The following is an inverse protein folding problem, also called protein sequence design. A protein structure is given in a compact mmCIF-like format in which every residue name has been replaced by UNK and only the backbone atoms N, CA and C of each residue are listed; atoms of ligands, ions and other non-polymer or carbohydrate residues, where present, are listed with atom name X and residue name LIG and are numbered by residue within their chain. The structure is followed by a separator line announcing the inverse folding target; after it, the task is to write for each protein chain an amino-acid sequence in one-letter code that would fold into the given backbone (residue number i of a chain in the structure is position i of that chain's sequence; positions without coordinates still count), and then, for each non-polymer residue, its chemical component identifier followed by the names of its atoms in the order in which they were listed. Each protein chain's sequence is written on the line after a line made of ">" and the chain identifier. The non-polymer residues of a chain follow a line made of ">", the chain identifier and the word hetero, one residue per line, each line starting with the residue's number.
data_IF_135427919882
#
_entry.id   IF_135427919882
#
_cell.length_a   1.000
_cell.length_b   1.000
_cell.length_c   1.000
_cell.angle_alpha   90.00
_cell.angle_beta   90.00
_cell.angle_gamma   90.00
#
_symmetry.space_group_name_H-M   'P 1'
#
loop_
_entity.id
_entity.type
_entity.pdbx_description
1 polymer ?
#
# COMPACT_ATOMS: atom_id res chain seq x y z
N UNK A 1 33.59 35.97 -31.72
CA UNK A 1 33.16 37.24 -30.84
C UNK A 1 31.45 37.16 -30.51
N UNK A 2 31.30 37.07 -29.44
CA UNK A 2 30.22 37.37 -28.63
C UNK A 2 29.45 38.58 -28.60
N UNK A 3 28.91 39.02 -29.59
CA UNK A 3 28.00 40.34 -29.01
C UNK A 3 27.21 40.13 -28.02
N UNK A 4 27.41 40.45 -27.30
CA UNK A 4 26.54 40.86 -25.94
C UNK A 4 25.63 41.92 -26.54
N UNK A 5 24.01 41.59 -26.53
CA UNK A 5 23.09 42.39 -26.47
C UNK A 5 22.44 42.84 -25.24
N UNK A 6 22.84 44.19 -24.64
CA UNK A 6 21.85 44.69 -23.65
C UNK A 6 20.70 44.49 -23.13
N UNK A 7 20.64 44.37 -21.92
CA UNK A 7 19.33 44.53 -21.11
C UNK A 7 18.42 45.61 -21.25
N UNK A 8 17.27 45.46 -22.21
CA UNK A 8 16.06 45.81 -22.05
C UNK A 8 15.76 46.03 -20.82
N UNK A 9 15.63 46.21 -19.36
CA UNK A 9 14.96 46.60 -18.35
C UNK A 9 13.23 46.45 -18.96
N UNK A 10 12.49 45.43 -19.18
CA UNK A 10 11.78 44.81 -19.20
C UNK A 10 10.74 45.48 -17.81
N UNK A 11 10.43 46.63 -17.68
CA UNK A 11 9.33 46.95 -16.96
C UNK A 11 8.25 45.79 -16.93
N UNK A 12 7.89 45.11 -15.94
CA UNK A 12 7.27 43.73 -16.03
C UNK A 12 5.68 44.58 -15.91
N UNK A 13 5.68 44.85 -17.95
CA UNK A 13 4.14 44.73 -17.91
C UNK A 13 3.30 44.15 -17.22
N UNK A 14 2.55 44.86 -16.08
CA UNK A 14 1.28 44.00 -15.42
C UNK A 14 0.12 43.56 -16.76
N UNK A 15 0.81 41.78 -17.03
CA UNK A 15 -0.23 41.50 -17.35
C UNK A 15 -1.30 41.16 -16.91
N UNK A 16 -2.37 42.25 -16.95
CA UNK A 16 -3.77 42.09 -16.18
C UNK A 16 -4.64 40.54 -16.51
N UNK A 17 -5.18 40.33 -15.97
CA UNK A 17 -6.07 39.32 -16.03
C UNK A 17 -6.75 39.67 -17.37
N UNK A 18 -7.15 38.54 -18.23
CA UNK A 18 -7.89 38.63 -19.75
C UNK A 18 -9.19 38.61 -19.29
N UNK A 19 -10.16 39.29 -19.23
CA UNK A 19 -11.29 39.64 -18.77
C UNK A 19 -12.01 38.85 -20.00
N UNK A 20 -11.62 38.95 -21.39
CA UNK A 20 -12.41 38.62 -22.53
C UNK A 20 -12.16 36.63 -22.57
N UNK A 21 -11.24 36.47 -22.00
CA UNK A 21 -11.41 35.05 -21.82
C UNK A 21 -12.09 34.59 -20.55
N UNK A 22 -11.58 35.55 -19.53
CA UNK A 22 -12.38 34.93 -18.03
C UNK A 22 -14.31 35.17 -18.78
N UNK A 23 -14.67 35.78 -18.95
CA UNK A 23 -16.24 36.20 -19.56
C UNK A 23 -16.57 35.29 -20.66
N UNK A 24 -15.85 34.83 -21.21
CA UNK A 24 -16.03 33.36 -22.44
C UNK A 24 -16.07 32.28 -21.44
N UNK A 25 -15.33 31.95 -20.31
CA UNK A 25 -15.61 30.76 -19.72
C UNK A 25 -16.56 30.97 -18.85
N UNK A 26 -16.48 31.52 -18.44
CA UNK A 26 -18.47 32.24 -17.46
C UNK A 26 -19.59 31.44 -18.37
N UNK A 27 -19.17 32.28 -19.58
CA UNK A 27 -20.90 31.86 -20.48
C UNK A 27 -20.60 30.56 -20.95
N UNK A 28 -19.55 29.83 -21.57
CA UNK A 28 -19.62 28.66 -22.00
C UNK A 28 -19.98 27.59 -20.96
N UNK A 29 -19.57 27.52 -19.62
CA UNK A 29 -19.75 26.74 -18.43
C UNK A 29 -20.87 27.58 -16.92
N UNK A 30 -22.15 27.40 -17.63
CA UNK A 30 -23.36 28.10 -16.92
C UNK A 30 -22.87 26.73 -15.80
N UNK A 31 -22.92 27.31 -13.85
CA UNK A 31 -22.27 26.89 -13.01
C UNK A 31 -20.88 26.70 -12.37
N UNK A 32 -20.22 27.47 -13.33
CA UNK A 32 -18.74 27.46 -12.53
C UNK A 32 -18.36 28.45 -12.03
N UNK A 33 -17.81 27.96 -10.58
CA UNK A 33 -17.63 29.08 -9.86
C UNK A 33 -16.16 30.14 -9.46
N UNK A 34 -16.47 31.11 -9.85
CA UNK A 34 -14.59 31.84 -10.17
C UNK A 34 -15.25 33.10 -9.11
N UNK A 35 -14.26 33.29 -8.17
CA UNK A 35 -14.35 34.38 -7.23
C UNK A 35 -12.98 34.52 -7.20
N UNK A 36 -13.67 35.92 -6.87
CA UNK A 36 -12.45 37.30 -6.67
C UNK A 36 -11.61 37.47 -5.74
N UNK A 37 -10.18 37.34 -5.41
CA UNK A 37 -9.24 37.57 -4.52
C UNK A 37 -8.46 39.16 -4.72
N UNK A 38 -8.75 40.28 -4.02
CA UNK A 38 -8.78 41.54 -4.38
C UNK A 38 -7.35 41.81 -3.55
N UNK A 39 -6.73 40.47 -2.64
CA UNK A 39 -5.83 41.37 -1.94
C UNK A 39 -4.60 39.85 -1.78
N UNK A 40 -4.01 39.27 -2.76
CA UNK A 40 -3.18 38.09 -2.53
C UNK A 40 -2.27 38.60 -1.26
N UNK A 41 -2.46 37.38 -0.57
CA UNK A 41 -1.24 37.44 0.69
C UNK A 41 0.42 36.82 0.07
N UNK A 42 0.89 37.30 0.03
CA UNK A 42 2.91 36.92 0.35
C UNK A 42 2.73 35.91 1.26
N UNK A 43 3.03 34.47 1.33
CA UNK A 43 3.66 33.48 2.26
C UNK A 43 4.92 33.24 1.95
N UNK A 44 5.49 34.13 3.34
CA UNK A 44 7.04 34.26 3.91
C UNK A 44 7.90 32.59 3.48
N UNK A 45 7.22 31.40 3.85
CA UNK A 45 7.53 30.60 4.73
C UNK A 45 7.59 29.89 2.94
N UNK A 46 6.53 29.66 2.48
CA UNK A 46 6.30 28.66 0.90
C UNK A 46 6.94 29.75 -0.13
N UNK A 47 6.81 31.02 -0.01
CA UNK A 47 7.56 32.03 -1.26
C UNK A 47 6.71 31.87 -1.54
N UNK A 48 5.11 32.38 -2.15
CA UNK A 48 4.13 32.36 -2.92
C UNK A 48 3.19 33.09 -2.52
N UNK A 49 1.87 33.24 -3.74
CA UNK A 49 0.41 33.64 -3.37
C UNK A 49 -0.59 32.70 -3.16
N UNK A 50 -0.45 31.92 -2.74
CA UNK A 50 -1.00 30.66 -3.26
C UNK A 50 -2.36 30.69 -1.98
N UNK A 51 -2.33 30.78 -1.06
CA UNK A 51 -3.17 30.80 0.19
C UNK A 51 -3.51 32.07 0.41
N UNK A 52 -5.00 31.77 0.29
CA UNK A 52 -6.35 32.65 0.06
C UNK A 52 -7.15 32.00 1.62
N UNK A 53 -7.10 33.40 2.25
CA UNK A 53 -8.03 33.60 3.63
C UNK A 53 -9.09 33.36 3.10
N UNK A 54 -10.54 32.79 3.75
CA UNK A 54 -11.78 32.87 3.39
C UNK A 54 -12.13 32.59 2.47
N UNK A 55 -11.85 31.78 1.57
CA UNK A 55 -11.99 32.12 0.47
C UNK A 55 -13.31 31.49 -0.30
N UNK A 56 -13.89 30.68 0.65
CA UNK A 56 -15.48 30.24 1.03
C UNK A 56 -16.38 31.84 0.38
N UNK A 57 -16.15 32.89 1.04
CA UNK A 57 -16.83 34.07 1.26
C UNK A 57 -15.88 34.94 0.28
N UNK A 58 -15.30 34.88 -0.61
CA UNK A 58 -14.88 35.88 -1.61
C UNK A 58 -16.05 36.24 -2.82
N UNK A 59 -15.99 37.17 -3.16
CA UNK A 59 -17.68 37.52 -3.52
C UNK A 59 -17.55 37.02 -5.65
N UNK A 60 -18.19 36.36 -6.20
CA UNK A 60 -18.08 36.09 -7.76
C UNK A 60 -17.35 36.80 -8.28
N UNK A 61 -16.53 36.62 -9.18
CA UNK A 61 -15.99 37.30 -10.40
C UNK A 61 -16.69 38.51 -10.93
N UNK A 62 -16.67 39.07 -11.30
CA UNK A 62 -17.33 40.37 -11.88
C UNK A 62 -16.68 41.35 -12.77
N UNK A 63 -15.43 40.90 -13.48
CA UNK A 63 -15.03 41.35 -14.48
C UNK A 63 -13.58 42.28 -13.84
N UNK A 64 -13.15 41.88 -12.70
CA UNK A 64 -12.25 42.84 -12.28
C UNK A 64 -10.71 42.52 -12.90
N UNK A 65 -9.62 43.37 -12.36
CA UNK A 65 -7.98 43.54 -13.57
C UNK A 65 -6.89 43.32 -12.43
N UNK A 66 -7.51 43.11 -10.86
CA UNK A 66 -6.05 43.33 -9.98
C UNK A 66 -6.74 41.79 -9.43
N UNK A 67 -5.29 41.81 -8.46
CA UNK A 67 -5.81 40.61 -7.70
C UNK A 67 -5.58 39.09 -8.13
N UNK A 68 -6.13 38.21 -7.69
CA UNK A 68 -6.21 36.94 -8.72
C UNK A 68 -7.69 36.43 -8.68
N UNK A 69 -8.15 35.74 -9.92
CA UNK A 69 -9.07 34.93 -10.01
C UNK A 69 -9.01 33.40 -9.08
N UNK A 70 -10.09 32.69 -8.13
CA UNK A 70 -9.67 31.52 -8.07
C UNK A 70 -11.02 31.43 -8.30
N UNK A 71 -10.51 29.87 -8.91
CA UNK A 71 -11.81 28.65 -8.93
C UNK A 71 -12.18 27.62 -8.18
N UNK A 72 -13.44 27.74 -7.53
CA UNK A 72 -13.97 26.80 -5.84
C UNK A 72 -14.56 25.14 -7.13
N UNK A 73 -13.90 23.97 -6.61
CA UNK A 73 -14.06 23.25 -7.36
C UNK A 73 -15.40 22.67 -6.42
N UNK A 74 -16.63 21.81 -7.51
CA UNK A 74 -17.88 21.91 -6.86
C UNK A 74 -18.02 20.19 -7.71
N UNK A 75 -19.49 19.60 -7.15
CA UNK A 75 -19.81 18.52 -7.66
C UNK A 75 -19.79 18.47 -8.94
N UNK A 76 -20.51 19.64 -9.31
CA UNK A 76 -20.76 19.69 -11.15
C UNK A 76 -19.42 20.11 -11.86
N UNK A 77 -18.25 21.24 -11.49
CA UNK A 77 -17.35 21.38 -11.59
C UNK A 77 -15.93 20.63 -11.29
N UNK A 78 -15.44 19.88 -11.24
CA UNK A 78 -14.13 19.33 -10.23
C UNK A 78 -12.65 19.22 -11.24
N UNK A 79 -11.90 19.28 -10.65
CA UNK A 79 -10.38 19.82 -11.26
C UNK A 79 -9.60 18.76 -10.79
N UNK A 80 -8.41 18.37 -11.09
CA UNK A 80 -7.70 17.29 -11.67
C UNK A 80 -6.15 18.21 -11.72
N UNK A 81 -5.70 18.56 -9.97
CA UNK A 81 -4.43 18.82 -10.25
C UNK A 81 -3.30 18.22 -10.18
N UNK A 82 -2.78 18.80 -11.23
CA UNK A 82 -1.02 17.65 -11.91
C UNK A 82 0.19 18.32 -10.91
N UNK A 83 0.26 17.39 -9.39
CA UNK A 83 1.65 17.67 -8.82
C UNK A 83 2.38 16.56 -9.64
N UNK A 84 2.37 15.92 -10.24
CA UNK A 84 3.44 15.22 -10.77
C UNK A 84 4.40 16.17 -11.84
N UNK A 85 3.87 17.32 -12.42
CA UNK A 85 5.28 18.16 -12.67
C UNK A 85 5.67 19.15 -11.97
N UNK A 86 5.80 18.75 -10.72
CA UNK A 86 6.85 18.87 -9.43
C UNK A 86 7.75 17.57 -9.14
N UNK A 87 7.45 16.82 -9.56
CA UNK A 87 8.19 15.28 -9.57
C UNK A 87 8.90 14.73 -10.94
N UNK A 88 7.98 15.07 -11.63
CA UNK A 88 8.62 13.87 -12.85
C UNK A 88 9.22 15.08 -14.18
N UNK A 89 9.78 14.57 -14.61
CA UNK A 89 10.50 15.19 -16.36
C UNK A 89 9.41 15.72 -16.90
N UNK A 90 9.42 16.75 -17.32
CA UNK A 90 8.41 17.80 -17.97
C UNK A 90 7.58 16.66 -18.86
N UNK A 91 8.35 15.77 -19.95
CA UNK A 91 7.36 15.23 -21.00
C UNK A 91 6.86 14.30 -20.56
N UNK A 92 7.44 13.51 -19.74
CA UNK A 92 6.61 12.92 -19.22
C UNK A 92 5.29 13.11 -18.01
N UNK A 93 5.69 13.93 -17.81
CA UNK A 93 4.58 14.80 -16.71
C UNK A 93 3.38 15.15 -18.11
N UNK A 94 3.57 16.12 -19.19
CA UNK A 94 2.84 16.19 -20.42
C UNK A 94 1.95 14.63 -20.99
N UNK A 95 3.04 13.53 -21.15
CA UNK A 95 2.43 12.78 -21.58
C UNK A 95 1.36 11.48 -20.63
N UNK A 96 1.64 11.84 -19.58
CA UNK A 96 0.78 11.36 -18.63
C UNK A 96 -0.78 12.24 -18.78
N UNK A 97 -0.64 13.25 -18.77
CA UNK A 97 -1.79 14.70 -18.56
C UNK A 97 -2.16 14.44 -19.97
N UNK A 98 -1.65 13.79 -21.36
CA UNK A 98 -2.18 13.73 -22.30
C UNK A 98 -3.16 12.51 -22.46
N UNK A 99 -3.53 11.35 -21.32
CA UNK A 99 -3.78 10.93 -20.96
C UNK A 99 -5.57 11.21 -20.59
N UNK A 100 -5.31 12.61 -19.81
CA UNK A 100 -7.09 13.06 -19.53
C UNK A 100 -7.45 13.61 -21.41
N UNK A 101 -8.71 13.63 -21.32
CA UNK A 101 -9.80 14.10 -22.28
C UNK A 101 -9.14 15.92 -21.81
N UNK A 102 -8.97 16.53 -23.10
CA UNK A 102 -8.42 17.71 -23.05
C UNK A 102 -9.35 18.83 -22.54
N UNK A 103 -9.22 19.52 -21.63
CA UNK A 103 -10.60 20.72 -21.21
C UNK A 103 -9.66 21.61 -20.93
N UNK A 104 -10.46 22.75 -20.15
CA UNK A 104 -10.26 24.03 -19.59
C UNK A 104 -8.89 23.71 -18.83
N UNK A 105 -7.83 24.34 -18.89
CA UNK A 105 -6.65 24.45 -18.28
C UNK A 105 -6.61 25.48 -17.77
N UNK A 106 -5.40 25.21 -16.11
CA UNK A 106 -5.07 26.70 -15.82
C UNK A 106 -3.80 26.87 -15.05
N UNK A 107 -3.02 27.52 -14.63
CA UNK A 107 -2.19 27.43 -13.40
C UNK A 107 -0.95 27.93 -14.40
N UNK A 108 0.59 27.23 -14.04
CA UNK A 108 1.68 27.58 -14.27
C UNK A 108 1.92 27.48 -15.79
N UNK A 109 1.45 28.26 -16.61
CA UNK A 109 1.89 28.17 -18.23
C UNK A 109 0.44 27.32 -19.10
N UNK A 110 -0.40 27.19 -17.81
CA UNK A 110 -1.66 26.98 -18.01
C UNK A 110 -1.64 24.90 -18.13
N UNK A 111 -1.19 24.60 -17.64
CA UNK A 111 -0.21 23.16 -17.51
C UNK A 111 -0.65 22.40 -15.96
N UNK A 112 -1.12 23.43 -15.00
CA UNK A 112 -0.76 22.95 -13.95
C UNK A 112 -2.30 21.91 -13.25
N UNK A 113 -3.26 22.53 -13.99
CA UNK A 113 -4.80 21.96 -13.45
C UNK A 113 -5.73 21.26 -15.01
N UNK A 114 -6.95 20.58 -14.57
CA UNK A 114 -7.96 20.81 -15.66
C UNK A 114 -8.97 20.40 -15.16
N UNK A 115 -9.80 21.39 -15.64
CA UNK A 115 -11.54 21.56 -15.10
C UNK A 115 -12.34 20.84 -15.82
N UNK A 116 -13.63 19.83 -15.23
CA UNK A 116 -14.25 18.95 -16.27
C UNK A 116 -15.74 19.19 -15.94
N UNK A 117 -16.61 19.22 -16.27
CA UNK A 117 -18.11 19.01 -16.04
C UNK A 117 -18.49 17.75 -15.99
N UNK A 118 -19.08 17.68 -14.94
CA UNK A 118 -19.08 16.07 -14.20
C UNK A 118 -20.84 15.69 -14.65
N UNK A 119 -20.78 14.33 -14.80
CA UNK A 119 -21.89 13.75 -15.16
C UNK A 119 -22.21 13.02 -13.89
N UNK A 120 -22.95 12.53 -13.08
CA UNK A 120 -23.47 11.74 -12.35
C UNK A 120 -22.32 11.44 -10.97
N UNK A 121 -22.29 12.52 -10.21
CA UNK A 121 -21.22 12.82 -9.27
C UNK A 121 -21.39 11.92 -8.12
N UNK A 122 -20.02 11.39 -8.16
CA UNK A 122 -20.13 9.61 -6.63
C UNK A 122 -18.99 10.03 -5.57
N UNK A 123 -17.61 10.44 -6.57
CA UNK A 123 -16.49 10.49 -5.99
C UNK A 123 -15.99 11.99 -5.11
N UNK A 124 -15.52 11.77 -3.88
CA UNK A 124 -14.96 12.94 -3.28
C UNK A 124 -13.63 13.35 -3.18
N UNK A 125 -12.92 14.13 -3.02
CA UNK A 125 -11.74 14.69 -2.78
C UNK A 125 -10.69 13.47 -2.98
N UNK A 126 -9.68 13.28 -3.17
CA UNK A 126 -8.74 12.08 -3.13
C UNK A 126 -7.02 12.96 -3.89
N UNK A 127 -6.71 12.06 -2.60
CA UNK A 127 -5.16 12.76 -3.26
C UNK A 127 -4.23 11.73 -3.16
N UNK A 128 -3.52 11.59 -4.50
CA UNK A 128 -2.59 10.17 -4.71
C UNK A 128 -1.26 10.61 -4.30
N UNK A 129 -0.37 9.64 -3.50
CA UNK A 129 0.94 9.82 -3.30
C UNK A 129 1.41 8.95 -3.62
N UNK A 130 3.33 8.90 -3.08
CA UNK A 130 4.53 8.03 -3.63
C UNK A 130 5.43 8.62 -2.63
N UNK A 131 5.37 7.48 -1.46
CA UNK A 131 5.86 7.88 -0.55
C UNK A 131 5.14 9.61 0.26
N UNK A 132 6.69 10.70 0.59
CA UNK A 132 6.23 11.98 0.56
C UNK A 132 5.66 13.07 -0.51
N UNK A 133 5.61 12.32 -1.73
CA UNK A 133 5.25 13.35 -3.12
C UNK A 133 3.67 13.01 -3.39
N UNK A 134 3.02 13.69 -3.29
CA UNK A 134 1.64 14.14 -3.72
C UNK A 134 1.75 14.35 -4.97
N UNK A 135 1.06 13.39 -5.87
CA UNK A 135 1.17 13.25 -7.72
C UNK A 135 0.16 13.75 -8.19
N UNK A 136 -1.15 13.40 -7.77
CA UNK A 136 -2.76 13.74 -8.30
C UNK A 136 -3.79 14.06 -7.12
N UNK A 137 -4.38 15.05 -7.59
CA UNK A 137 -5.47 15.34 -6.69
C UNK A 137 -6.84 15.45 -7.48
N UNK A 138 -7.59 14.97 -7.01
CA UNK A 138 -9.23 14.77 -8.01
C UNK A 138 -9.75 15.65 -6.40
N UNK A 139 -9.89 16.97 -7.16
CA UNK A 139 -10.58 18.06 -6.32
C UNK A 139 -12.01 18.31 -6.49
N UNK A 140 -12.88 18.55 -5.29
CA UNK A 140 -13.92 18.48 -5.34
C UNK A 140 -14.85 19.85 -4.43
N UNK A 141 -16.23 19.62 -4.00
CA UNK A 141 -16.66 20.51 -3.24
C UNK A 141 -15.64 20.61 -1.97
N UNK A 142 -15.32 21.83 -1.33
CA UNK A 142 -14.56 21.81 -0.31
C UNK A 142 -12.90 22.41 -0.96
N UNK A 143 -12.60 22.82 -2.05
CA UNK A 143 -11.13 22.92 -3.14
C UNK A 143 -11.35 24.21 -3.57
N UNK A 144 -10.27 25.07 -3.97
CA UNK A 144 -10.00 26.25 -4.63
C UNK A 144 -8.58 25.70 -5.31
N UNK A 145 -8.63 27.07 -6.00
CA UNK A 145 -7.16 26.65 -6.82
C UNK A 145 -7.33 28.15 -7.46
N UNK A 146 -6.00 28.91 -7.85
CA UNK A 146 -5.31 30.47 -8.31
C UNK A 146 -5.80 29.72 -9.85
N UNK A 147 -6.70 30.23 -10.52
CA UNK A 147 -7.33 30.33 -11.54
C UNK A 147 -6.89 31.32 -12.86
N UNK A 148 -6.41 32.03 -12.47
CA UNK A 148 -5.65 33.48 -13.10
C UNK A 148 -5.33 34.38 -11.85
N UNK A 149 -3.61 34.93 -11.66
CA UNK A 149 -3.32 36.06 -11.29
C UNK A 149 -2.06 35.42 -10.54
N UNK A 150 -1.47 36.29 -9.98
CA UNK A 150 -0.37 35.82 -8.76
C UNK A 150 0.01 34.66 -8.36
N UNK A 151 1.05 33.62 -8.85
CA UNK A 151 1.23 32.55 -8.09
C UNK A 151 2.79 32.74 -7.06
N UNK A 152 3.66 33.24 -7.53
CA UNK A 152 4.62 33.60 -6.77
C UNK A 152 5.45 34.68 -7.39
N UNK A 153 6.18 35.39 -6.74
CA UNK A 153 7.12 36.46 -7.12
C UNK A 153 7.49 36.68 -8.57
N UNK A 154 8.09 35.38 -9.64
CA UNK A 154 8.06 35.06 -10.91
C UNK A 154 6.99 34.92 -11.58
N UNK A 155 6.03 34.39 -11.74
CA UNK A 155 5.50 33.58 -12.60
C UNK A 155 3.29 33.43 -11.61
N UNK A 156 2.86 33.53 -12.63
CA UNK A 156 1.59 33.92 -12.92
C UNK A 156 0.20 32.52 -13.24
N UNK A 157 -0.75 32.46 -12.58
CA UNK A 157 -1.74 31.34 -13.14
C UNK A 157 -2.01 31.66 -14.33
N UNK A 158 -2.74 31.39 -15.26
CA UNK A 158 -3.24 31.90 -16.55
C UNK A 158 -3.98 31.01 -17.00
N UNK A 159 -5.04 30.50 -17.41
CA UNK A 159 -5.92 29.85 -18.29
C UNK A 159 -5.35 29.51 -19.50
N UNK A 160 -6.22 28.39 -20.67
CA UNK A 160 -5.87 28.29 -21.09
C UNK A 160 -6.30 29.02 -22.75
N UNK A 161 -6.39 28.50 -24.02
CA UNK A 161 -7.23 28.97 -24.82
C UNK A 161 -8.81 28.35 -24.84
N UNK A 162 -8.68 27.34 -24.39
CA UNK A 162 -9.59 26.21 -24.05
C UNK A 162 -11.17 26.84 -23.04
N UNK A 163 -12.14 27.38 -23.52
CA UNK A 163 -13.14 27.88 -22.32
C UNK A 163 -13.97 27.15 -22.06
N UNK A 164 -14.70 25.85 -22.81
CA UNK A 164 -15.67 24.62 -22.49
C UNK A 164 -14.42 23.73 -21.45
N UNK A 165 -15.44 23.52 -20.60
CA UNK A 165 -15.21 22.04 -20.03
C UNK A 165 -15.81 20.73 -20.74
N UNK A 166 -14.82 20.04 -21.07
CA UNK A 166 -15.26 18.70 -21.28
C UNK A 166 -16.36 18.38 -20.10
N UNK A 167 -17.17 17.80 -20.55
CA UNK A 167 -18.15 17.19 -19.84
C UNK A 167 -17.94 15.39 -20.25
N UNK A 168 -17.82 14.80 -19.38
CA UNK A 168 -17.89 13.37 -18.74
C UNK A 168 -17.87 13.20 -17.65
N UNK A 169 -18.30 11.67 -17.49
CA UNK A 169 -19.07 10.67 -16.45
C UNK A 169 -18.21 10.74 -15.54
N UNK A 170 -18.44 10.64 -14.01
CA UNK A 170 -17.30 11.02 -13.21
C UNK A 170 -16.30 9.52 -12.86
N UNK A 171 -17.26 8.24 -13.33
CA UNK A 171 -17.11 7.21 -13.10
C UNK A 171 -15.94 6.58 -14.40
N UNK A 172 -15.90 7.25 -15.07
CA UNK A 172 -14.88 7.73 -16.49
C UNK A 172 -13.43 8.32 -15.96
N UNK A 173 -13.80 9.77 -15.31
CA UNK A 173 -12.58 10.67 -15.01
C UNK A 173 -12.21 10.11 -14.04
N UNK A 174 -12.65 9.59 -13.20
CA UNK A 174 -12.15 8.24 -11.99
C UNK A 174 -10.99 7.35 -12.12
N UNK A 175 -11.28 6.41 -13.27
CA UNK A 175 -10.78 5.40 -13.65
C UNK A 175 -9.62 6.09 -14.49
N UNK A 176 -9.05 7.05 -15.23
CA UNK A 176 -8.38 8.09 -15.84
C UNK A 176 -7.42 8.44 -14.65
N UNK A 177 -7.98 9.09 -13.70
CA UNK A 177 -7.17 9.50 -13.00
C UNK A 177 -6.60 8.61 -11.72
N UNK A 178 -6.54 7.50 -11.31
CA UNK A 178 -6.02 6.22 -10.81
C UNK A 178 -5.10 5.55 -11.64
N UNK A 179 -5.26 5.16 -13.26
CA UNK A 179 -4.94 4.83 -14.27
C UNK A 179 -3.29 6.05 -14.50
N UNK A 180 -3.68 6.82 -14.31
CA UNK A 180 -2.72 8.13 -14.71
C UNK A 180 -1.90 8.23 -13.47
N UNK A 181 -2.09 7.86 -12.18
CA UNK A 181 -1.81 7.81 -10.92
C UNK A 181 -0.69 6.46 -10.98
N UNK A 182 -1.24 5.29 -11.67
CA UNK A 182 -0.94 4.00 -11.46
C UNK A 182 0.65 4.42 -12.16
N UNK A 183 0.43 4.55 -13.16
CA UNK A 183 1.59 4.78 -14.44
C UNK A 183 2.70 6.12 -13.69
N UNK A 184 2.41 7.00 -12.83
CA UNK A 184 3.23 7.89 -12.49
C UNK A 184 3.98 7.54 -11.15
N UNK A 185 3.45 6.51 -10.53
CA UNK A 185 4.05 5.28 -9.53
C UNK A 185 4.56 4.53 -9.80
N UNK A 186 4.30 4.13 -11.25
CA UNK A 186 5.64 2.80 -11.55
C UNK A 186 6.60 3.49 -12.79
N UNK A 187 6.77 4.82 -12.93
CA UNK A 187 7.28 5.44 -13.33
C UNK A 187 8.47 5.91 -12.29
N UNK A 188 7.96 6.37 -11.60
CA UNK A 188 8.78 6.79 -10.27
C UNK A 188 9.53 6.15 -9.42
N UNK A 189 9.64 4.40 -9.65
CA UNK A 189 9.58 3.79 -8.73
C UNK A 189 10.59 2.72 -9.94
N UNK A 190 10.65 2.72 -11.55
CA UNK A 190 11.38 2.24 -12.37
C UNK A 190 13.09 2.50 -11.89
N UNK A 191 13.72 1.56 -12.26
CA UNK A 191 14.98 1.55 -12.44
C UNK A 191 15.52 1.69 -13.66
N UNK A 192 16.49 2.62 -13.49
CA UNK A 192 17.42 3.18 -14.33
C UNK A 192 18.20 2.15 -15.41
N UNK A 193 18.42 1.13 -14.92
CA UNK A 193 19.53 0.34 -15.13
C UNK A 193 19.12 -1.09 -14.88
N UNK A 194 20.29 -2.19 -14.24
CA UNK A 194 19.25 -3.25 -13.93
C UNK A 194 18.10 -3.48 -12.83
N UNK A 195 17.34 -4.19 -13.02
CA UNK A 195 16.19 -4.47 -11.87
C UNK A 195 14.84 -4.52 -12.52
N UNK A 196 14.60 -3.65 -14.25
CA UNK A 196 13.07 -4.11 -14.51
C UNK A 196 13.01 -5.53 -14.05
N UNK A 197 13.39 -6.73 -14.23
CA UNK A 197 12.65 -8.05 -14.14
C UNK A 197 11.94 -8.01 -12.37
N UNK A 198 12.44 -7.53 -11.60
CA UNK A 198 11.97 -7.47 -10.30
C UNK A 198 11.49 -6.57 -10.00
N UNK A 199 11.24 -5.13 -11.14
CA UNK A 199 9.64 -4.76 -11.07
C UNK A 199 8.47 -5.34 -11.60
N UNK A 200 8.94 -5.65 -12.65
CA UNK A 200 7.93 -6.98 -13.85
C UNK A 200 7.35 -7.69 -12.81
N UNK A 201 7.57 -8.33 -11.64
CA UNK A 201 7.82 -9.57 -11.32
C UNK A 201 6.65 -9.16 -9.97
N UNK A 202 7.51 -8.46 -9.26
CA UNK A 202 6.70 -7.77 -7.77
C UNK A 202 5.40 -6.98 -8.27
N UNK A 203 5.36 -5.58 -9.16
CA UNK A 203 4.54 -5.05 -9.91
C UNK A 203 3.46 -5.77 -10.49
N UNK A 204 4.07 -6.62 -11.60
CA UNK A 204 2.69 -7.21 -12.23
C UNK A 204 2.23 -8.24 -11.36
N UNK A 205 3.18 -8.86 -10.48
CA UNK A 205 2.27 -9.68 -9.75
C UNK A 205 1.30 -9.09 -8.26
N UNK A 206 1.88 -8.03 -8.34
CA UNK A 206 0.85 -7.06 -7.05
C UNK A 206 -0.77 -7.05 -8.28
N UNK A 207 -0.23 -6.56 -9.32
CA UNK A 207 -1.46 -6.22 -10.90
C UNK A 207 -2.91 -7.09 -10.47
N UNK A 208 -2.03 -8.74 -10.61
CA UNK A 208 -2.79 -9.33 -10.82
C UNK A 208 -3.27 -9.64 -9.75
N UNK A 209 -2.67 -9.45 -8.58
CA UNK A 209 -3.46 -9.59 -6.75
C UNK A 209 -4.12 -9.10 -6.77
N UNK A 210 -4.49 -7.69 -7.14
CA UNK A 210 -5.40 -6.84 -6.66
C UNK A 210 -7.03 -7.23 -7.81
N UNK A 211 -6.46 -8.08 -8.84
CA UNK A 211 -7.64 -8.36 -9.49
C UNK A 211 -7.54 -7.39 -11.30
N UNK A 212 -6.48 -6.71 -11.49
CA UNK A 212 -6.33 -6.31 -12.96
C UNK A 212 -6.45 -7.21 -13.59
N UNK A 213 -6.37 -6.96 -15.12
CA UNK A 213 -6.65 -7.69 -16.41
C UNK A 213 -4.91 -7.70 -16.87
N UNK A 214 -4.44 -8.78 -17.55
CA UNK A 214 -3.13 -8.80 -18.25
C UNK A 214 -2.88 -7.66 -18.77
N UNK A 215 -3.96 -7.37 -20.23
CA UNK A 215 -4.23 -6.32 -20.77
C UNK A 215 -3.60 -5.02 -20.29
N UNK A 216 -4.32 -4.54 -19.12
CA UNK A 216 -4.06 -3.70 -18.52
C UNK A 216 -2.74 -3.48 -17.54
N UNK A 217 -1.81 -4.37 -16.98
CA UNK A 217 -0.97 -4.49 -16.86
C UNK A 217 0.37 -4.19 -18.11
N UNK A 218 -0.18 -4.93 -19.03
CA UNK A 218 0.88 -4.89 -20.39
C UNK A 218 0.72 -3.23 -20.38
N UNK A 219 -0.29 -2.95 -20.66
CA UNK A 219 -0.26 -1.73 -21.44
C UNK A 219 0.31 -0.99 -20.54
N UNK A 220 0.11 -0.79 -19.12
CA UNK A 220 0.83 -0.06 -18.09
C UNK A 220 2.20 0.31 -18.31
N UNK A 221 2.79 -1.15 -18.29
CA UNK A 221 4.04 -1.15 -18.21
C UNK A 221 4.52 -0.87 -19.62
N UNK A 222 4.05 -1.34 -20.97
CA UNK A 222 4.55 -0.87 -22.24
C UNK A 222 4.83 0.97 -22.04
N UNK A 223 3.77 1.62 -21.71
CA UNK A 223 3.67 3.01 -21.13
C UNK A 223 4.99 3.85 -20.37
N UNK A 224 5.07 2.98 -19.76
CA UNK A 224 6.43 3.33 -18.64
C UNK A 224 7.55 3.15 -19.45
N UNK A 225 7.63 1.95 -20.23
CA UNK A 225 8.87 1.86 -20.67
C UNK A 225 9.07 2.89 -22.12
N UNK A 226 8.00 3.18 -22.73
CA UNK A 226 8.01 4.66 -24.09
C UNK A 226 8.69 5.78 -22.91
N UNK A 227 8.20 6.26 -21.61
CA UNK A 227 8.31 7.79 -20.96
C UNK A 227 9.54 7.34 -20.09
N UNK A 228 10.61 6.47 -20.56
CA UNK A 228 12.14 5.90 -20.24
C UNK A 228 12.50 5.59 -21.68
N UNK A 229 12.35 5.17 -22.66
CA UNK A 229 13.01 5.40 -24.11
C UNK A 229 13.50 4.05 -23.95
N UNK A 230 12.73 3.03 -23.58
CA UNK A 230 13.26 1.22 -22.56
C UNK A 230 12.38 0.08 -23.62
N UNK A 231 12.31 0.73 -25.32
CA UNK A 231 11.85 0.02 -26.27
C UNK A 231 11.99 -1.44 -26.59
N UNK A 232 13.55 -1.40 -26.40
CA UNK A 232 14.51 -2.65 -26.09
C UNK A 232 13.96 -3.64 -25.15
N UNK A 233 12.91 -3.54 -24.21
CA UNK A 233 12.48 -4.18 -23.47
C UNK A 233 11.10 -4.73 -23.21
N UNK A 234 10.20 -4.21 -24.60
CA UNK A 234 8.86 -4.62 -24.37
C UNK A 234 8.49 -6.03 -24.79
N UNK A 235 8.95 -6.44 -25.48
CA UNK A 235 8.55 -7.80 -25.61
C UNK A 235 9.31 -8.97 -24.61
N UNK A 236 10.26 -8.79 -23.86
CA UNK A 236 10.70 -9.31 -22.63
C UNK A 236 9.92 -8.57 -21.72
N UNK A 237 9.13 -8.03 -20.90
CA UNK A 237 8.33 -7.44 -20.09
C UNK A 237 7.02 -8.12 -20.66
N UNK A 238 6.64 -8.28 -21.63
CA UNK A 238 5.16 -8.47 -22.40
C UNK A 238 4.81 -9.91 -21.59
N UNK A 239 5.89 -10.86 -22.33
CA UNK A 239 6.07 -12.03 -22.09
C UNK A 239 6.42 -12.55 -20.43
N UNK A 240 7.19 -11.83 -19.53
CA UNK A 240 7.25 -12.13 -18.13
C UNK A 240 5.64 -11.45 -17.70
N UNK A 241 5.43 -10.88 -17.75
CA UNK A 241 3.56 -10.46 -17.44
C UNK A 241 2.42 -11.47 -17.91
N UNK A 242 2.65 -12.16 -18.95
CA UNK A 242 1.80 -13.15 -19.47
C UNK A 242 2.25 -14.10 -18.79
N UNK A 243 3.45 -14.48 -18.46
CA UNK A 243 4.07 -15.43 -17.46
C UNK A 243 3.59 -15.28 -16.11
N UNK A 244 3.32 -14.16 -15.43
CA UNK A 244 2.54 -13.85 -14.34
C UNK A 244 1.46 -14.59 -14.39
N UNK A 245 0.56 -13.67 -15.19
CA UNK A 245 -0.84 -14.36 -15.22
C UNK A 245 -1.40 -15.98 -15.54
N UNK A 246 -0.54 -16.63 -16.02
CA UNK A 246 -0.99 -18.10 -15.94
C UNK A 246 -0.38 -19.11 -15.06
N UNK A 247 0.48 -18.17 -13.83
CA UNK A 247 0.73 -19.24 -13.06
C UNK A 247 -0.43 -18.84 -11.93
N UNK A 248 -0.28 -20.50 -10.76
CA UNK A 248 -0.94 -20.64 -9.50
C UNK A 248 -0.66 -19.31 -8.44
N UNK A 249 -0.20 -18.77 -8.39
CA UNK A 249 0.96 -17.33 -7.55
C UNK A 249 1.20 -16.30 -8.27
N UNK A 250 1.70 -15.59 -7.57
CA UNK A 250 2.10 -14.31 -8.05
C UNK A 250 3.27 -13.16 -7.19
N UNK A 251 3.96 -13.27 -7.13
CA UNK A 251 4.73 -11.99 -6.17
C UNK A 251 4.08 -11.09 -6.20
N UNK A 252 4.17 -10.00 -5.38
CA UNK A 252 3.47 -8.61 -4.91
C UNK A 252 4.96 -7.62 -4.55
N UNK A 253 4.13 -6.35 -4.18
CA UNK A 253 5.25 -5.07 -4.03
C UNK A 253 6.01 -4.98 -2.89
N UNK A 254 5.71 -6.25 -1.99
CA UNK A 254 6.23 -6.16 -0.79
C UNK A 254 7.13 -7.33 -0.88
N UNK A 255 7.56 -8.17 -1.60
CA UNK A 255 8.83 -9.80 -1.66
C UNK A 255 9.68 -9.10 -1.84
N UNK A 256 10.15 -10.20 -0.37
CA UNK A 256 11.65 -10.38 -0.20
C UNK A 256 12.47 -10.55 -1.61
N UNK A 257 12.41 -11.51 -2.32
CA UNK A 257 12.90 -12.14 -3.43
C UNK A 257 13.05 -11.10 -4.42
N UNK A 258 12.15 -10.55 -4.86
CA UNK A 258 12.00 -9.29 -6.29
C UNK A 258 11.69 -7.81 -5.78
N UNK A 259 12.94 -7.52 -4.87
CA UNK A 259 12.50 -6.28 -3.91
C UNK A 259 12.43 -5.01 -4.57
N UNK A 260 11.61 -4.37 -4.35
CA UNK A 260 11.45 -2.43 -5.03
C UNK A 260 12.42 -1.59 -3.90
N UNK A 261 13.39 -0.37 -4.06
CA UNK A 261 13.88 -0.09 -3.47
C UNK A 261 13.12 0.94 -2.66
N UNK A 262 12.03 0.99 -1.99
CA UNK A 262 11.03 2.22 -1.46
C UNK A 262 10.65 1.17 -0.16
N UNK A 263 9.79 2.71 0.70
CA UNK A 263 9.58 1.94 1.74
C UNK A 263 8.12 1.73 1.72
N UNK A 264 7.64 0.81 2.65
CA UNK A 264 6.84 0.34 3.26
C UNK A 264 5.46 1.19 2.63
N UNK A 265 5.20 2.46 3.28
CA UNK A 265 4.41 3.54 2.91
C UNK A 265 4.00 3.94 1.47
N UNK A 266 4.95 3.81 0.93
CA UNK A 266 5.23 3.85 -0.68
C UNK A 266 4.43 2.71 -1.25
N UNK A 267 4.69 1.40 -1.34
CA UNK A 267 4.58 0.18 -1.76
C UNK A 267 2.51 0.37 -1.14
N UNK A 268 2.71 0.36 -0.24
CA UNK A 268 1.22 1.18 0.38
C UNK A 268 0.27 1.47 -0.19
N UNK A 269 0.43 2.66 -0.79
CA UNK A 269 0.26 3.92 -1.56
C UNK A 269 0.21 3.58 -2.82
N UNK A 270 1.06 2.22 -3.09
CA UNK A 270 0.50 1.75 -5.39
C UNK A 270 -0.30 0.85 -5.20
N UNK A 271 -0.48 0.01 -3.94
CA UNK A 271 -1.46 -1.29 -3.74
C UNK A 271 -2.42 -0.34 -3.58
N UNK A 272 -2.88 0.81 -2.97
CA UNK A 272 -4.26 1.51 -2.53
C UNK A 272 -4.71 1.68 -3.91
N UNK A 273 -3.77 2.35 -5.15
CA UNK A 273 -4.26 2.41 -6.09
C UNK A 273 -4.63 1.56 -6.90
N UNK A 274 -3.95 0.85 -7.28
CA UNK A 274 -3.72 -0.68 -8.02
C UNK A 274 -5.17 -1.44 -7.03
N UNK A 275 -5.84 -1.23 -5.85
CA UNK A 275 -6.74 -1.93 -5.89
C UNK A 275 -7.93 -1.12 -5.81
N UNK A 276 -8.00 0.43 -6.19
CA UNK A 276 -8.90 0.94 -6.79
C UNK A 276 -9.42 1.13 -8.58
N UNK A 277 -8.69 0.25 -9.06
CA UNK A 277 -8.28 -0.03 -10.50
C UNK A 277 -8.97 -1.58 -10.97
N UNK A 278 -8.13 -2.57 -9.61
CA UNK A 278 -8.95 -4.30 -9.68
C UNK A 278 -10.32 -4.23 -9.27
N UNK A 279 -10.63 -5.22 -9.57
CA UNK A 279 -12.16 -6.05 -9.84
C UNK A 279 -11.98 -7.21 -8.77
N UNK A 280 -11.03 -6.99 -7.88
CA UNK A 280 -11.07 -7.93 -6.46
C UNK A 280 -12.22 -7.77 -5.88
N UNK A 281 -13.02 -8.30 -5.84
CA UNK A 281 -14.33 -8.45 -4.87
C UNK A 281 -13.70 -8.47 -3.43
N UNK A 282 -13.95 -7.97 -2.55
CA UNK A 282 -14.23 -7.86 -0.98
C UNK A 282 -14.31 -8.97 -0.62
N UNK A 283 -14.23 -10.42 -0.06
CA UNK A 283 -14.86 -11.33 0.63
C UNK A 283 -15.34 -10.38 1.91
N UNK A 284 -16.91 -10.38 2.61
CA UNK A 284 -16.86 -10.24 4.05
C UNK A 284 -16.32 -11.06 4.92
N UNK A 285 -16.12 -10.07 5.55
CA UNK A 285 -15.46 -10.63 6.57
C UNK A 285 -16.52 -11.39 7.43
N UNK A 286 -16.47 -12.74 7.81
CA UNK A 286 -17.19 -13.69 8.54
C UNK A 286 -17.89 -12.85 9.86
N UNK A 287 -18.72 -13.00 10.38
CA UNK A 287 -18.94 -12.39 11.90
C UNK A 287 -19.82 -13.56 12.25
N UNK A 288 -19.12 -13.68 13.23
CA UNK A 288 -20.43 -15.11 14.06
C UNK A 288 -21.23 -14.03 15.41
N UNK A 289 -22.75 -14.04 15.06
CA UNK A 289 -23.51 -13.25 16.45
C UNK A 289 -23.55 -14.66 17.57
N UNK A 290 -23.30 -13.86 18.74
CA UNK A 290 -23.14 -14.46 20.35
C UNK A 290 -24.92 -14.80 19.80
N UNK A 291 -25.71 -16.06 20.16
CA UNK A 291 -27.11 -16.60 20.66
C UNK A 291 -27.30 -16.77 21.93
N UNK A 292 -28.05 -16.52 22.78
CA UNK A 292 -28.09 -16.98 24.28
C UNK A 292 -28.85 -18.36 24.09
N UNK A 293 -29.06 -18.60 23.44
CA UNK A 293 -29.95 -20.13 23.28
C UNK A 293 -29.25 -20.88 22.92
N UNK A 294 -27.99 -20.93 22.32
CA UNK A 294 -26.91 -21.76 21.78
C UNK A 294 -26.29 -22.01 23.07
N UNK A 295 -26.50 -23.59 23.51
CA UNK A 295 -25.75 -24.19 24.48
C UNK A 295 -24.37 -24.50 23.90
N UNK A 296 -23.35 -23.90 24.24
CA UNK A 296 -22.20 -23.82 24.33
C UNK A 296 -21.42 -25.45 24.55
N UNK A 297 -20.95 -25.97 23.57
CA UNK A 297 -19.96 -27.53 23.88
C UNK A 297 -19.13 -26.74 25.15
N UNK A 298 -19.18 -28.21 26.00
CA UNK A 298 -18.44 -28.66 27.24
C UNK A 298 -16.70 -28.30 26.12
N UNK A 299 -15.85 -27.76 26.89
CA UNK A 299 -14.58 -27.83 26.23
C UNK A 299 -14.05 -28.98 26.73
N UNK A 300 -12.85 -29.72 25.68
CA UNK A 300 -12.68 -30.86 26.10
C UNK A 300 -11.37 -30.36 26.20
N UNK A 301 -10.46 -31.25 28.08
CA UNK A 301 -9.79 -30.92 28.59
C UNK A 301 -8.06 -32.22 28.32
N UNK A 302 -7.03 -32.13 27.76
CA UNK A 302 -6.12 -32.92 27.88
C UNK A 302 -6.02 -32.94 29.83
N UNK A 303 -6.00 -31.95 30.20
CA UNK A 303 -5.66 -31.77 31.79
C UNK A 303 -6.87 -31.50 32.19
N UNK A 304 -7.37 -31.43 33.41
CA UNK A 304 -8.57 -31.40 33.91
C UNK A 304 -8.16 -29.15 34.49
N UNK A 305 -9.02 -28.49 33.89
CA UNK A 305 -8.76 -26.95 33.62
C UNK A 305 -7.49 -26.33 33.74
N UNK A 306 -6.76 -27.18 32.67
CA UNK A 306 -5.26 -26.86 32.65
C UNK A 306 -5.19 -26.88 30.88
N UNK A 307 -5.19 -27.73 30.00
CA UNK A 307 -4.42 -28.06 28.71
C UNK A 307 -5.93 -28.63 28.21
N UNK A 308 -6.51 -27.19 27.47
CA UNK A 308 -7.32 -27.59 26.80
C UNK A 308 -6.95 -28.33 25.62
N UNK A 309 -7.87 -29.61 25.26
CA UNK A 309 -7.60 -30.30 23.81
C UNK A 309 -7.59 -29.71 22.32
N UNK A 310 -6.71 -29.95 21.50
CA UNK A 310 -6.30 -29.11 19.98
C UNK A 310 -5.92 -27.41 20.69
N UNK A 311 -5.79 -27.50 21.61
CA UNK A 311 -5.40 -25.90 22.09
C UNK A 311 -4.06 -25.51 22.07
N UNK A 312 -3.28 -24.32 22.26
CA UNK A 312 -1.96 -24.01 22.45
C UNK A 312 -2.12 -24.03 24.16
N UNK A 313 -1.44 -23.73 24.45
CA UNK A 313 -1.11 -23.49 26.68
C UNK A 313 -0.13 -22.70 26.60
N UNK A 314 -0.04 -21.80 27.30
CA UNK A 314 1.27 -20.92 27.53
C UNK A 314 1.66 -21.06 29.29
N UNK A 315 3.00 -21.37 29.61
CA UNK A 315 3.28 -21.80 31.19
C UNK A 315 4.27 -20.55 31.11
N UNK A 316 4.01 -19.40 31.99
CA UNK A 316 5.10 -17.79 31.63
C UNK A 316 4.94 -17.98 32.84
N UNK A 317 6.51 -17.84 33.50
CA UNK A 317 7.18 -17.66 34.89
C UNK A 317 8.70 -16.84 34.92
N UNK A 318 9.56 -16.43 35.44
CA UNK A 318 10.76 -16.01 35.74
C UNK A 318 11.65 -16.95 35.25
N UNK A 319 12.68 -16.29 34.65
CA UNK A 319 13.92 -17.38 34.91
C UNK A 319 13.92 -17.89 35.82
N UNK A 320 14.32 -19.38 35.67
CA UNK A 320 15.11 -20.03 37.16
C UNK A 320 13.68 -20.82 37.99
N UNK A 321 12.37 -20.25 37.44
CA UNK A 321 10.77 -20.84 38.22
C UNK A 321 10.33 -22.14 38.16
N UNK A 322 11.20 -22.82 37.19
CA UNK A 322 11.08 -24.57 37.14
C UNK A 322 9.81 -24.42 35.87
N UNK A 323 9.96 -23.74 34.89
CA UNK A 323 9.23 -24.19 33.70
C UNK A 323 9.53 -25.50 33.20
N UNK A 324 10.60 -25.22 32.73
CA UNK A 324 11.03 -26.92 32.24
C UNK A 324 10.78 -28.00 33.07
N UNK A 325 10.83 -27.76 34.28
CA UNK A 325 10.54 -29.13 34.99
C UNK A 325 9.00 -29.61 35.17
N UNK A 326 8.20 -28.17 35.35
CA UNK A 326 7.06 -28.47 35.33
C UNK A 326 6.38 -29.08 33.92
N UNK A 327 7.09 -28.55 32.48
CA UNK A 327 6.60 -29.22 31.30
C UNK A 327 7.47 -30.63 31.47
N UNK A 328 8.36 -31.52 31.91
CA UNK A 328 8.74 -32.18 31.82
C UNK A 328 7.77 -33.08 32.65
N UNK A 329 7.51 -32.90 33.76
CA UNK A 329 6.36 -33.31 34.68
C UNK A 329 4.98 -33.45 33.84
N UNK A 330 4.62 -32.38 33.50
CA UNK A 330 3.11 -32.41 32.19
C UNK A 330 3.53 -33.67 31.19
N UNK A 331 4.73 -33.97 30.14
CA UNK A 331 4.77 -34.83 29.42
C UNK A 331 5.15 -36.22 30.17
N UNK A 332 5.55 -36.23 31.67
CA UNK A 332 5.57 -37.28 32.41
C UNK A 332 4.01 -38.32 32.46
N UNK A 333 2.90 -37.18 33.21
CA UNK A 333 1.90 -37.16 33.39
C UNK A 333 1.20 -37.44 32.10
N UNK A 334 0.87 -37.34 30.61
CA UNK A 334 0.18 -37.00 29.74
C UNK A 334 0.31 -38.67 29.21
N UNK A 335 1.93 -39.46 29.08
CA UNK A 335 2.56 -40.34 28.54
C UNK A 335 1.76 -41.56 29.80
N UNK A 336 2.16 -41.27 30.80
CA UNK A 336 1.38 -42.49 31.64
C UNK A 336 0.03 -42.70 32.68
N UNK A 337 -0.65 -41.21 32.02
CA UNK A 337 -1.93 -40.81 32.92
C UNK A 337 -2.15 -40.70 34.02
N UNK A 338 -0.84 -40.51 34.87
CA UNK A 338 -0.47 -40.22 36.38
C UNK A 338 -0.73 -38.29 36.61
N UNK A 339 -1.75 -38.26 37.47
CA UNK A 339 -2.46 -36.71 37.93
C UNK A 339 -1.26 -35.90 37.72
N UNK A 340 -1.67 -34.89 37.17
CA UNK A 340 -0.43 -33.56 36.80
C UNK A 340 -1.30 -32.64 38.11
N UNK A 341 -0.08 -32.62 39.31
CA UNK A 341 -0.44 -31.60 40.17
C UNK A 341 -2.20 -31.82 41.07
N UNK A 342 -2.59 -32.73 41.19
CA UNK A 342 -3.68 -33.24 41.15
C UNK A 342 -4.88 -33.27 40.45
N UNK A 343 -4.43 -32.73 39.26
CA UNK A 343 -5.37 -32.82 38.07
C UNK A 343 -5.73 -34.12 37.71
N UNK A 344 -6.75 -34.20 36.89
CA UNK A 344 -6.84 -35.65 35.62
C UNK A 344 -6.29 -35.73 34.74
N UNK A 345 -5.55 -36.35 33.94
CA UNK A 345 -5.64 -36.29 32.38
C UNK A 345 -6.23 -37.36 32.09
N UNK A 346 -6.83 -36.75 31.57
CA UNK A 346 -8.42 -37.54 30.22
C UNK A 346 -7.87 -37.92 29.28
N UNK A 347 -6.78 -37.60 28.55
CA UNK A 347 -6.31 -38.15 27.46
C UNK A 347 -4.87 -38.84 27.42
N UNK A 348 -4.39 -40.36 26.89
CA UNK A 348 -2.81 -40.74 27.37
C UNK A 348 -2.51 -40.71 25.57
N UNK A 349 -1.33 -40.60 25.69
CA UNK A 349 -0.66 -40.58 24.31
C UNK A 349 0.82 -40.03 24.19
N UNK A 350 2.02 -40.18 23.20
CA UNK A 350 3.17 -39.99 22.96
C UNK A 350 3.30 -38.02 23.01
N UNK A 351 4.17 -38.02 23.60
CA UNK A 351 4.51 -36.66 23.95
C UNK A 351 5.69 -36.07 23.39
N UNK A 352 6.08 -34.85 22.29
CA UNK A 352 7.59 -34.81 21.90
C UNK A 352 7.85 -33.35 22.41
N UNK A 353 8.60 -33.36 23.56
CA UNK A 353 9.24 -32.15 24.29
C UNK A 353 10.49 -31.47 23.25
N UNK A 354 10.01 -30.09 22.59
CA UNK A 354 10.96 -29.41 21.95
C UNK A 354 11.75 -28.18 22.81
N UNK A 355 13.35 -28.01 22.91
CA UNK A 355 13.91 -27.79 24.42
C UNK A 355 14.97 -26.55 23.93
N UNK A 356 14.82 -25.27 23.75
CA UNK A 356 15.81 -24.78 22.98
C UNK A 356 16.94 -24.30 24.19
N UNK A 357 15.99 -24.46 25.48
CA UNK A 357 17.66 -23.96 26.08
C UNK A 357 18.06 -24.77 26.84
N UNK A 358 17.50 -25.87 26.56
CA UNK A 358 18.52 -27.39 27.61
C UNK A 358 19.65 -28.28 27.01
N UNK A 359 20.07 -28.32 27.34
CA UNK A 359 20.89 -29.94 27.20
C UNK A 359 20.26 -31.19 27.42
N UNK A 360 20.59 -32.11 26.07
CA UNK A 360 20.23 -33.32 26.36
C UNK A 360 20.36 -34.51 27.61
N UNK A 361 21.25 -34.08 28.32
CA UNK A 361 21.66 -34.46 29.83
C UNK A 361 20.69 -33.88 30.74
N UNK A 362 20.38 -32.58 30.84
CA UNK A 362 19.71 -31.94 31.75
C UNK A 362 18.02 -32.43 31.53
N UNK A 363 17.74 -32.39 30.57
CA UNK A 363 16.43 -32.95 30.30
C UNK A 363 16.21 -34.73 30.77
N UNK A 364 17.50 -35.46 30.38
CA UNK A 364 17.22 -36.53 30.49
C UNK A 364 17.33 -37.16 32.45
N UNK A 365 17.76 -36.09 33.17
CA UNK A 365 18.11 -35.91 34.54
C UNK A 365 16.41 -35.48 35.32
N UNK A 366 15.66 -34.21 35.09
CA UNK A 366 14.41 -34.27 34.77
C UNK A 366 13.99 -34.96 34.75
N UNK A 367 13.72 -35.72 33.56
CA UNK A 367 12.94 -37.15 33.58
C UNK A 367 13.04 -37.92 34.31
N UNK A 368 14.16 -38.31 34.58
CA UNK A 368 14.20 -39.25 35.92
C UNK A 368 13.98 -39.01 36.94
N UNK A 369 14.56 -37.88 37.69
CA UNK A 369 13.87 -37.22 38.60
C UNK A 369 12.29 -37.79 38.80
N UNK A 370 11.53 -37.15 37.68
CA UNK A 370 10.22 -37.26 37.61
C UNK A 370 9.91 -38.93 37.94
N UNK A 371 10.43 -39.74 37.06
CA UNK A 371 10.46 -41.66 37.16
C UNK A 371 10.85 -41.87 38.52
N UNK A 372 11.56 -41.70 38.74
CA UNK A 372 12.14 -41.62 40.71
C UNK A 372 10.84 -41.71 41.58
N UNK A 373 10.19 -40.84 41.52
CA UNK A 373 8.82 -40.28 42.26
C UNK A 373 7.47 -41.09 41.56
N UNK A 374 7.81 -41.13 40.42
CA UNK A 374 6.14 -41.46 39.73
C UNK A 374 6.28 -43.06 39.37
N UNK A 375 7.10 -43.85 39.10
CA UNK A 375 7.50 -45.30 38.55
C UNK A 375 8.26 -45.33 37.39
N UNK A 376 7.94 -46.44 36.54
CA UNK A 376 9.01 -46.67 35.59
C UNK A 376 7.78 -45.96 34.18
N UNK A 377 8.57 -45.24 33.08
CA UNK A 377 7.72 -45.25 32.08
C UNK A 377 7.50 -46.64 31.46
N UNK A 378 7.99 -47.24 31.71
CA UNK A 378 8.32 -48.47 30.81
C UNK A 378 8.28 -49.55 32.27
N UNK A 379 7.11 -50.58 32.39
CA UNK A 379 7.09 -51.40 33.15
C UNK A 379 6.60 -52.77 32.77
N UNK A 380 7.24 -54.08 32.96
CA UNK A 380 6.66 -55.18 32.52
C UNK A 380 6.40 -55.76 31.33
N UNK A 381 7.16 -55.01 29.97
CA UNK A 381 6.79 -55.35 28.91
C UNK A 381 5.49 -54.69 28.09
N UNK A 382 4.60 -54.06 28.66
CA UNK A 382 3.53 -53.65 27.72
C UNK A 382 4.41 -51.83 27.30
N UNK A 383 3.51 -51.63 25.87
CA UNK A 383 4.28 -50.19 25.40
C UNK A 383 3.12 -49.34 25.75
N UNK A 384 4.25 -48.91 26.69
CA UNK A 384 3.62 -47.68 26.96
C UNK A 384 4.23 -46.35 25.97
N UNK A 385 3.13 -44.96 26.05
CA UNK A 385 3.33 -43.99 25.56
C UNK A 385 5.09 -43.27 25.59
N UNK A 386 5.48 -42.96 24.34
CA UNK A 386 6.99 -42.65 24.75
C UNK A 386 6.58 -40.91 24.67
N UNK A 387 8.34 -40.51 25.36
CA UNK A 387 8.57 -39.23 25.90
C UNK A 387 9.48 -38.65 24.66
N UNK A 388 9.34 -38.74 23.60
CA UNK A 388 10.47 -38.03 22.40
C UNK A 388 11.18 -36.63 22.81
N UNK A 389 11.71 -36.38 22.79
CA UNK A 389 12.49 -34.92 22.89
C UNK A 389 13.74 -34.82 21.83
N UNK A 390 13.44 -33.05 22.01
CA UNK A 390 14.73 -31.86 20.97
C UNK A 390 15.28 -31.15 22.00
N UNK A 391 16.68 -31.25 21.65
CA UNK A 391 17.20 -29.95 22.68
C UNK A 391 18.39 -29.26 22.15
N UNK A 392 18.94 -28.54 22.65
CA UNK A 392 19.56 -27.09 22.00
C UNK A 392 20.52 -27.77 21.22
N UNK A 393 21.37 -29.00 21.35
CA UNK A 393 22.48 -29.70 20.43
C UNK A 393 21.52 -29.67 19.40
N UNK A 394 20.52 -30.03 18.88
CA UNK A 394 19.69 -30.32 17.89
C UNK A 394 18.63 -29.52 17.18
N UNK A 395 18.83 -28.28 17.92
CA UNK A 395 17.58 -27.04 17.58
C UNK A 395 18.34 -26.94 16.53
N UNK A 396 19.81 -26.40 16.39
CA UNK A 396 20.72 -25.72 15.54
C UNK A 396 20.18 -26.62 14.21
N UNK A 397 19.59 -27.48 14.24
CA UNK A 397 19.75 -28.64 12.61
C UNK A 397 17.76 -29.06 12.53
N UNK A 398 17.08 -28.36 12.06
CA UNK A 398 15.61 -28.47 11.62
C UNK A 398 15.75 -29.98 10.27
N UNK A 399 15.01 -31.03 11.47
CA UNK A 399 14.58 -32.19 10.99
C UNK A 399 13.12 -32.03 10.59
N UNK A 400 12.98 -32.56 9.15
CA UNK A 400 11.29 -32.92 8.75
C UNK A 400 10.83 -34.24 9.31
N UNK A 401 9.44 -34.25 10.45
CA UNK A 401 9.20 -35.15 10.58
C UNK A 401 7.61 -36.01 9.81
N UNK A 402 7.71 -36.82 9.84
CA UNK A 402 6.89 -38.24 9.06
C UNK A 402 6.10 -39.30 9.97
N UNK A 403 5.21 -39.73 9.71
CA UNK A 403 4.45 -40.89 10.59
C UNK A 403 5.11 -41.98 10.76
N UNK A 404 6.67 -41.96 10.19
CA UNK A 404 7.56 -43.02 10.03
C UNK A 404 9.02 -42.81 10.71
N UNK A 405 8.43 -41.43 11.14
CA UNK A 405 10.43 -41.01 12.03
C UNK A 405 10.50 -39.66 11.28
N UNK A 406 11.66 -39.28 11.79
CA UNK A 406 12.81 -38.11 11.46
C UNK A 406 14.06 -38.13 10.64
N UNK A 407 13.57 -37.30 9.52
CA UNK A 407 14.91 -37.48 8.60
C UNK A 407 15.34 -36.10 8.40
N UNK A 408 16.91 -36.05 8.61
CA UNK A 408 17.50 -34.91 8.22
C UNK A 408 17.12 -33.93 6.41
N UNK A 409 16.96 -32.29 6.73
CA UNK A 409 17.15 -31.99 5.81
C UNK A 409 18.11 -31.44 4.86
N UNK A 410 18.33 -30.90 3.40
CA UNK A 410 19.52 -30.52 2.89
C UNK A 410 20.34 -29.59 3.65
N UNK A 411 19.67 -28.42 4.28
CA UNK A 411 20.51 -27.54 4.71
C UNK A 411 21.82 -28.16 5.92
N UNK A 412 21.48 -29.12 6.27
CA UNK A 412 22.97 -30.39 6.96
C UNK A 412 23.94 -30.25 6.82
N UNK A 413 24.25 -29.30 5.62
CA UNK A 413 25.79 -29.00 5.32
C UNK A 413 26.61 -28.17 5.41
N UNK A 414 26.03 -27.43 6.58
CA UNK A 414 27.48 -25.87 7.00
C UNK A 414 27.55 -26.54 8.37
N UNK A 415 28.68 -27.15 8.69
CA UNK A 415 29.81 -27.25 9.94
C UNK A 415 30.52 -28.32 10.25
N UNK A 416 31.75 -27.98 8.62
CA UNK A 416 33.09 -28.89 8.93
C UNK A 416 33.96 -27.53 9.37
#
# INVERSE_FOLDING_TARGET
>A
MLEKQNGSENKSEAVSIDKNIISRILSDNKGIDLAHNSKPEFNEEKQDFKTVTNWKSKPSYAGQEDGQIIIRASDEYKEIDYDIFKHLPRLAAECIKAKFPMSLEFGRGAAGHSVYKIKNPSFSTKRIYLGDKCLLEYRTTGSYSIFAGELDLKEKAKPNQITQATEIEDSELIKIFYEAAALAQLYLIAPKGDGWNNLILSYGGECKEQGLEEEFTQRIFEDCLELHNRHDRKKETNKSIAGIYKKDGNSNIFSKNFPIPIDDAAKHHIREVLKSLGTKELEPLEVQRYNSDELPQKRKFLIDGFCALGNVTSIAAAAGSGKTTAASLLAYCVCTGTQFLGRNVFETGNVLMITNEETKNEMQLKLKATEMEYGLIYDGGEVTYNIDFRTIEEVTKLAQFNTNGAKPTDQFKQLE
#
